data_IF_312049202271
#
_entry.id   IF_312049202271
#
_cell.length_a   1.000
_cell.length_b   1.000
_cell.length_c   1.000
_cell.angle_alpha   90.00
_cell.angle_beta   90.00
_cell.angle_gamma   90.00
#
_symmetry.space_group_name_H-M   'P 1'
#
loop_
_entity.id
_entity.type
_entity.pdbx_description
1 polymer ?
#
# COMPACT_ATOMS: atom_id res chain seq x y z
N UNK A 1 -3.05 -8.16 -5.44
CA UNK A 1 -3.71 -7.26 -5.70
C UNK A 1 -4.58 -7.70 -7.07
N UNK A 2 -5.69 -7.20 -7.93
CA UNK A 2 -6.46 -7.99 -8.83
C UNK A 2 -5.73 -7.02 -10.47
N UNK A 3 -4.95 -6.43 -10.44
CA UNK A 3 -4.27 -5.70 -11.62
C UNK A 3 -5.41 -4.62 -12.07
N UNK A 4 -6.50 -4.93 -11.69
CA UNK A 4 -7.93 -3.90 -12.72
C UNK A 4 -7.51 -2.56 -12.55
N UNK A 5 -8.14 -1.73 -13.43
CA UNK A 5 -7.90 -0.07 -13.70
C UNK A 5 -9.28 0.49 -14.28
N UNK A 6 -10.09 -0.26 -14.45
CA UNK A 6 -11.49 -0.55 -15.26
C UNK A 6 -12.28 -0.46 -14.24
N UNK A 7 -12.10 -0.44 -13.25
CA UNK A 7 -12.87 -0.13 -12.23
C UNK A 7 -12.72 1.22 -11.01
N UNK A 8 -13.74 1.81 -10.18
CA UNK A 8 -13.68 2.36 -9.29
C UNK A 8 -12.44 1.77 -7.82
N UNK A 9 -11.35 2.90 -7.95
CA UNK A 9 -10.04 3.21 -7.44
C UNK A 9 -10.60 3.75 -5.95
N UNK A 10 -9.81 3.20 -4.77
CA UNK A 10 -9.63 3.66 -3.73
C UNK A 10 -8.51 3.36 -3.03
N UNK A 11 -7.72 4.46 -1.80
CA UNK A 11 -7.01 4.67 -1.01
C UNK A 11 -6.99 3.50 0.01
N UNK A 12 -6.15 2.61 -0.23
CA UNK A 12 -5.86 1.96 1.20
C UNK A 12 -4.53 1.83 1.50
N UNK A 13 -4.51 0.76 3.15
CA UNK A 13 -2.94 0.99 3.59
C UNK A 13 -2.49 -0.39 3.55
N UNK A 14 -0.77 -0.39 3.09
CA UNK A 14 -0.77 -1.59 3.28
C UNK A 14 -0.51 -2.32 4.42
N UNK A 15 -0.10 -1.64 5.39
CA UNK A 15 0.21 -1.68 6.81
C UNK A 15 -1.28 -1.21 7.18
N UNK A 16 -2.10 -1.95 8.12
CA UNK A 16 -3.63 -1.94 8.49
C UNK A 16 -3.26 -0.91 9.65
N UNK A 17 -4.32 -0.07 9.83
CA UNK A 17 -4.77 0.98 10.73
C UNK A 17 -4.34 0.06 12.25
N UNK A 18 -5.49 -1.02 12.26
CA UNK A 18 -5.69 -1.96 13.66
C UNK A 18 -3.72 -2.20 13.63
N UNK A 19 -2.92 -3.12 12.91
CA UNK A 19 -2.11 -3.34 12.93
C UNK A 19 -0.43 -2.21 13.06
N UNK A 20 -1.13 -0.65 12.63
CA UNK A 20 -0.23 0.39 13.38
C UNK A 20 -0.52 0.61 14.67
N UNK A 21 -1.94 0.70 15.01
CA UNK A 21 -2.27 0.82 16.71
C UNK A 21 -0.96 0.12 17.38
N UNK A 22 -1.06 -1.43 16.94
CA UNK A 22 -0.66 -2.29 17.98
C UNK A 22 0.86 -2.13 18.23
N UNK A 23 1.89 -1.66 16.67
CA UNK A 23 3.29 -1.41 16.89
C UNK A 23 3.31 0.36 17.48
N UNK A 24 2.35 1.39 17.57
CA UNK A 24 2.59 2.40 17.99
C UNK A 24 2.96 3.39 16.55
N UNK A 25 2.66 2.72 15.77
CA UNK A 25 2.83 3.94 14.38
C UNK A 25 2.66 5.25 14.45
N UNK A 26 2.96 5.99 14.32
CA UNK A 26 2.43 7.86 14.54
C UNK A 26 1.32 7.98 13.35
N UNK A 27 0.37 8.56 13.41
CA UNK A 27 -0.47 9.54 12.56
C UNK A 27 0.43 9.91 10.84
N UNK A 28 1.71 10.25 11.44
CA UNK A 28 1.73 10.14 10.14
C UNK A 28 2.69 9.89 9.26
N UNK A 29 3.36 8.42 9.86
CA UNK A 29 3.30 7.15 9.40
C UNK A 29 2.35 6.62 8.33
N UNK A 30 1.10 6.47 9.09
CA UNK A 30 0.13 6.16 9.14
C UNK A 30 -0.49 6.94 7.01
N UNK A 31 -0.36 8.09 7.65
CA UNK A 31 -0.68 8.12 6.60
C UNK A 31 0.33 9.46 5.22
N UNK A 32 1.32 8.54 5.61
CA UNK A 32 2.22 8.47 4.10
C UNK A 32 2.16 7.78 3.10
N UNK A 33 2.45 8.62 1.67
CA UNK A 33 2.28 7.49 0.11
C UNK A 33 3.04 6.09 0.76
N UNK A 34 4.62 6.11 1.65
CA UNK A 34 4.92 5.00 1.81
C UNK A 34 3.79 3.73 1.76
N UNK A 35 2.89 4.25 3.01
CA UNK A 35 1.98 3.05 3.17
C UNK A 35 0.92 3.17 2.66
N UNK A 36 0.21 4.27 1.60
CA UNK A 36 -0.71 4.15 0.91
C UNK A 36 -0.39 3.54 -0.63
N UNK A 37 -1.88 3.01 -0.73
CA UNK A 37 -2.19 2.31 -2.42
C UNK A 37 -3.61 2.84 -2.85
N UNK A 38 -3.18 2.49 -4.04
CA UNK A 38 -4.22 2.73 -4.95
C UNK A 38 -4.73 1.39 -5.11
N UNK A 39 -6.75 0.57 -5.19
CA UNK A 39 -7.06 -0.53 -4.90
C UNK A 39 -8.26 -0.67 -5.42
N UNK A 40 -9.07 -0.85 -5.85
CA UNK A 40 -10.48 -1.53 -6.37
C UNK A 40 -10.82 -2.05 -4.96
N UNK A 41 -12.21 -1.90 -5.20
CA UNK A 41 -13.31 -1.54 -3.68
C UNK A 41 -13.10 -3.35 -3.41
N UNK A 42 -13.37 -4.13 -3.87
CA UNK A 42 -13.16 -5.54 -3.41
C UNK A 42 -11.92 -5.70 -2.89
N UNK A 43 -10.60 -5.32 -3.72
CA UNK A 43 -9.34 -5.53 -2.99
C UNK A 43 -9.07 -4.97 -1.47
N UNK A 44 -9.61 -4.05 -1.14
CA UNK A 44 -9.45 -2.91 -0.42
C UNK A 44 -10.15 -3.34 1.08
N UNK A 45 -11.25 -3.25 0.58
CA UNK A 45 -12.53 -4.33 1.09
C UNK A 45 -12.06 -5.84 1.80
N UNK A 46 -11.52 -6.38 1.07
CA UNK A 46 -11.40 -7.82 1.27
C UNK A 46 -10.19 -8.09 2.28
N UNK A 47 -9.09 -7.23 2.44
CA UNK A 47 -7.83 -7.34 3.28
C UNK A 47 -8.62 -6.50 4.76
N UNK A 48 -9.88 -6.15 4.89
CA UNK A 48 -10.61 -5.87 5.86
C UNK A 48 -9.26 -5.31 6.91
N UNK A 49 -9.20 -5.57 8.48
CA UNK A 49 -8.48 -5.26 9.38
C UNK A 49 -7.03 -5.33 9.13
N UNK A 50 -6.65 -6.61 7.81
CA UNK A 50 -5.08 -6.99 7.73
C UNK A 50 -4.50 -6.41 7.11
N UNK A 51 -3.13 -5.93 7.36
CA UNK A 51 -1.81 -5.72 6.59
C UNK A 51 -1.55 -6.40 5.07
N UNK A 52 -1.85 -5.59 4.29
CA UNK A 52 -0.80 -6.98 3.06
C UNK A 52 0.52 -7.60 3.48
N UNK A 53 0.10 -9.16 3.15
CA UNK A 53 1.17 -10.04 3.37
C UNK A 53 2.71 -9.89 2.96
N UNK A 54 3.92 -9.82 4.00
CA UNK A 54 5.23 -9.18 3.69
C UNK A 54 5.41 -9.62 2.57
N UNK A 55 5.28 -10.07 2.17
CA UNK A 55 6.20 -10.73 0.42
C UNK A 55 5.39 -9.55 -0.90
N UNK A 56 4.47 -9.13 -0.66
CA UNK A 56 3.72 -8.63 -1.58
C UNK A 56 4.50 -6.78 -0.93
N UNK A 57 4.56 -6.50 0.35
CA UNK A 57 5.05 -5.44 0.92
C UNK A 57 6.73 -5.09 0.25
N UNK A 58 7.34 -5.91 0.46
CA UNK A 58 8.74 -6.34 -0.24
C UNK A 58 8.58 -6.41 -1.87
N UNK A 59 7.69 -6.83 -2.50
CA UNK A 59 7.39 -6.57 -3.84
C UNK A 59 7.22 -5.11 -4.32
N UNK A 60 6.35 -4.17 -3.60
CA UNK A 60 6.05 -3.19 -4.04
C UNK A 60 7.18 -2.27 -3.81
N UNK A 61 7.87 -2.48 -2.40
CA UNK A 61 9.14 -1.91 -2.33
C UNK A 61 10.16 -1.59 -3.44
N UNK A 62 10.41 -3.09 -4.09
CA UNK A 62 11.57 -3.54 -4.98
C UNK A 62 10.85 -2.93 -6.29
N UNK A 63 9.64 -3.54 -6.34
CA UNK A 63 8.68 -2.00 -8.42
C UNK A 63 9.08 -0.62 -7.79
N UNK A 64 8.67 0.16 -6.98
CA UNK A 64 8.81 1.04 -6.74
C UNK A 64 10.42 1.62 -6.97
N UNK A 65 11.35 0.91 -6.54
CA UNK A 65 13.13 0.77 -6.76
C UNK A 65 13.27 1.41 -8.25
N UNK A 66 12.67 -0.19 -8.74
CA UNK A 66 13.08 0.01 -9.92
C UNK A 66 12.58 1.13 -11.11
N UNK A 67 11.08 1.73 -10.69
CA UNK A 67 10.59 2.80 -11.28
C UNK A 67 11.34 3.84 -11.00
N UNK A 68 11.85 3.86 -9.40
CA UNK A 68 12.94 5.83 -9.90
C UNK A 68 13.91 5.70 -10.72
N UNK A 69 14.81 4.11 -10.76
CA UNK A 69 15.75 3.90 -11.35
C UNK A 69 15.22 4.29 -12.62
N UNK A 70 14.74 4.42 -13.49
CA UNK A 70 14.41 4.55 -14.69
C UNK A 70 13.47 6.20 -14.65
N UNK A 71 13.83 6.65 -13.52
CA UNK A 71 13.10 7.90 -13.58
C UNK A 71 14.36 9.08 -13.40
N UNK A 72 15.49 8.62 -14.40
CA UNK A 72 16.46 9.41 -13.82
C UNK A 72 16.56 11.16 -13.37
N UNK A 73 17.43 11.25 -12.81
CA UNK A 73 17.41 12.89 -11.65
C UNK A 73 16.88 13.99 -12.60
N UNK A 74 15.66 14.55 -12.43
CA UNK A 74 15.35 15.83 -13.06
C UNK A 74 15.83 16.87 -12.80
#
# INVERSE_FOLDING_TARGET
MCHRSDVDLEIGHLISVHDSRLVGMSADDLTSDDNLAVMCAECNSGLSSRSLPPRLIAAAIWAHRLHEGERGPR
#
